data_IF_732613460118
#
_entry.id   IF_732613460118
#
_cell.length_a   1.000
_cell.length_b   1.000
_cell.length_c   1.000
_cell.angle_alpha   90.00
_cell.angle_beta   90.00
_cell.angle_gamma   90.00
#
_symmetry.space_group_name_H-M   'P 1'
#
loop_
_entity.id
_entity.type
_entity.pdbx_description
1 polymer ?
#
# COMPACT_ATOMS: atom_id res chain seq x y z
N UNK A 1 -6.57 -4.08 -11.10
CA UNK A 1 -5.92 -3.56 -9.86
C UNK A 1 -5.47 -5.25 -9.55
N UNK A 2 -4.14 -5.17 -8.89
CA UNK A 2 -3.21 -6.48 -8.33
C UNK A 2 -2.90 -6.10 -6.93
N UNK A 3 -2.91 -7.07 -5.92
CA UNK A 3 -3.00 -6.56 -4.28
C UNK A 3 -1.15 -7.65 -4.74
N UNK A 4 -0.51 -6.95 -3.95
CA UNK A 4 0.52 -8.09 -3.69
C UNK A 4 1.46 -7.61 -2.18
N UNK A 5 1.91 -8.55 -1.28
CA UNK A 5 2.54 -8.13 -0.33
C UNK A 5 3.89 -8.50 -0.21
N UNK A 6 4.57 -7.94 -0.17
CA UNK A 6 6.00 -8.17 -0.07
C UNK A 6 6.76 -8.31 1.76
N UNK A 7 7.03 -9.65 2.05
CA UNK A 7 7.22 -10.26 3.34
C UNK A 7 8.79 -9.83 3.84
N UNK A 8 9.30 -9.42 2.62
CA UNK A 8 10.88 -9.20 3.18
C UNK A 8 10.89 -7.56 3.05
N UNK A 9 10.70 -6.55 2.87
CA UNK A 9 10.02 -5.03 3.13
C UNK A 9 9.40 -4.81 3.66
N UNK A 10 8.00 -5.97 4.13
CA UNK A 10 6.97 -5.31 4.87
C UNK A 10 6.16 -4.49 4.92
N UNK A 11 5.95 -4.52 3.33
CA UNK A 11 5.39 -3.29 2.30
C UNK A 11 3.74 -4.18 1.44
N UNK A 12 2.50 -3.81 1.93
CA UNK A 12 1.53 -4.02 1.38
C UNK A 12 1.19 -3.21 -0.26
N UNK A 13 1.43 -3.80 -1.32
CA UNK A 13 1.03 -3.00 -2.55
C UNK A 13 -0.51 -3.13 -3.12
N UNK A 14 -0.67 -2.29 -3.15
CA UNK A 14 -1.93 -2.33 -3.96
C UNK A 14 -1.64 -1.75 -5.68
N UNK A 15 -2.08 -2.30 -6.40
CA UNK A 15 -1.46 -1.73 -7.98
C UNK A 15 -2.84 -1.52 -8.56
N UNK A 16 -3.12 -0.45 -8.92
CA UNK A 16 -4.12 0.54 -9.97
C UNK A 16 -4.69 0.46 -11.06
N UNK A 17 -3.32 1.08 -11.25
CA UNK A 17 -2.63 1.17 -12.90
C UNK A 17 -1.60 0.88 -13.05
N UNK A 18 -1.05 -0.03 -14.21
CA UNK A 18 0.32 -0.34 -14.73
C UNK A 18 0.49 1.19 -15.78
N UNK A 19 2.40 1.40 -15.44
CA UNK A 19 3.35 2.06 -16.57
C UNK A 19 3.51 2.90 -15.78
N UNK A 20 4.60 3.91 -16.36
CA UNK A 20 5.64 4.51 -15.63
C UNK A 20 4.71 5.09 -14.22
N UNK A 21 5.82 5.59 -13.52
CA UNK A 21 5.04 6.61 -12.04
C UNK A 21 6.53 7.72 -11.91
N UNK A 22 5.45 8.69 -12.01
CA UNK A 22 5.87 10.10 -11.76
C UNK A 22 6.36 10.42 -10.51
N UNK A 23 5.38 10.19 -9.05
CA UNK A 23 6.11 10.38 -8.45
C UNK A 23 5.54 9.09 -7.04
N UNK A 24 5.86 9.58 -6.09
CA UNK A 24 5.53 8.77 -4.76
C UNK A 24 5.41 9.61 -3.75
N UNK A 25 4.42 9.78 -3.22
CA UNK A 25 4.06 10.62 -2.09
C UNK A 25 3.59 10.06 -0.94
N UNK A 26 4.00 10.49 0.44
CA UNK A 26 3.12 10.27 2.07
C UNK A 26 2.29 10.55 1.86
N UNK A 27 1.26 10.08 2.39
CA UNK A 27 0.16 10.97 2.65
C UNK A 27 -0.10 10.79 3.90
N UNK A 28 0.33 9.83 4.85
CA UNK A 28 0.22 9.15 6.10
C UNK A 28 1.10 8.50 6.75
N UNK A 29 1.46 8.53 7.51
CA UNK A 29 2.30 7.38 8.15
C UNK A 29 2.31 6.23 7.90
N UNK A 30 3.12 5.63 7.18
CA UNK A 30 3.39 4.21 6.60
C UNK A 30 2.44 3.99 5.25
N UNK A 31 1.99 5.24 4.83
CA UNK A 31 0.94 5.35 3.77
C UNK A 31 1.57 5.97 2.46
N UNK A 32 2.01 5.37 1.40
CA UNK A 32 2.01 6.25 0.01
C UNK A 32 1.00 5.68 -0.69
N UNK A 33 1.09 7.40 -1.85
CA UNK A 33 0.43 6.89 -3.34
C UNK A 33 0.94 7.10 -4.91
N UNK A 34 1.12 6.35 -4.85
CA UNK A 34 1.97 6.86 -6.52
C UNK A 34 1.54 7.40 -7.71
N UNK A 35 2.12 8.48 -8.23
CA UNK A 35 1.50 9.17 -9.15
C UNK A 35 1.65 8.57 -10.44
N UNK A 36 0.75 8.34 -11.52
CA UNK A 36 1.49 8.48 -12.97
C UNK A 36 1.73 9.61 -13.50
N UNK A 37 2.21 9.58 -14.77
CA UNK A 37 2.42 10.58 -15.31
C UNK A 37 1.50 11.36 -15.72
N UNK A 38 0.44 11.08 -15.81
CA UNK A 38 -0.95 11.49 -16.57
C UNK A 38 -1.53 12.46 -15.28
N UNK A 39 -1.21 11.78 -13.80
CA UNK A 39 -1.15 12.84 -12.69
C UNK A 39 -2.66 11.86 -12.28
N UNK A 40 -3.10 10.86 -12.70
CA UNK A 40 -3.74 9.55 -11.70
C UNK A 40 -2.75 9.10 -10.94
N UNK A 41 -3.89 8.27 -10.11
CA UNK A 41 -3.54 7.30 -8.81
C UNK A 41 -2.68 5.84 -9.66
N UNK A 42 -1.06 5.60 -9.07
CA UNK A 42 -0.98 4.41 -9.90
C UNK A 42 -1.11 3.15 -9.17
N UNK A 43 -0.89 3.23 -7.97
CA UNK A 43 -0.69 2.30 -6.72
C UNK A 43 -0.59 3.33 -5.00
N UNK A 44 -0.41 2.30 -4.70
CA UNK A 44 -0.45 2.57 -2.91
C UNK A 44 0.43 1.53 -2.04
N UNK A 45 1.07 2.17 -1.81
CA UNK A 45 1.82 1.06 -0.21
C UNK A 45 1.79 1.64 0.84
N UNK A 46 1.34 0.32 1.71
CA UNK A 46 1.60 0.28 3.13
C UNK A 46 2.78 -0.14 3.72
N UNK A 47 3.48 0.62 4.40
CA UNK A 47 4.69 0.23 4.56
C UNK A 47 4.14 -0.54 6.46
N UNK A 48 5.33 -1.13 7.15
CA UNK A 48 5.07 -1.26 7.90
C UNK A 48 3.40 -2.59 8.26
N UNK A 49 3.42 -2.98 7.04
CA UNK A 49 2.22 -3.63 6.93
C UNK A 49 1.41 -5.02 7.79
N UNK A 50 2.23 -5.31 8.22
CA UNK A 50 1.88 -6.74 9.45
C UNK A 50 1.74 -6.29 10.42
N UNK A 51 2.23 -4.61 10.78
CA UNK A 51 1.74 -4.26 12.40
C UNK A 51 0.42 -3.30 11.98
N UNK A 52 0.09 -2.91 11.07
CA UNK A 52 -0.84 -2.02 10.39
C UNK A 52 -2.51 -3.02 10.52
N UNK A 53 -2.45 -4.27 9.69
CA UNK A 53 -2.41 -5.41 9.42
C UNK A 53 -3.24 -6.40 10.58
N UNK A 54 -2.09 -6.86 10.93
CA UNK A 54 -2.26 -8.00 12.55
C UNK A 54 -3.17 -7.11 13.85
N UNK A 55 -3.13 -5.98 13.92
CA UNK A 55 -3.70 -4.94 14.79
C UNK A 55 -5.19 -5.47 14.50
N UNK A 56 -5.68 -5.16 13.22
CA UNK A 56 -6.90 -5.54 12.53
C UNK A 56 -7.81 -7.29 12.72
N UNK A 57 -6.63 -7.88 12.45
CA UNK A 57 -6.97 -9.20 12.23
C UNK A 57 -6.89 -9.89 13.79
N UNK A 58 -6.33 -9.33 15.31
CA UNK A 58 -6.56 -9.61 15.89
C UNK A 58 -7.59 -9.31 16.78
N UNK A 59 -8.50 -8.10 16.54
CA UNK A 59 -9.78 -7.39 16.86
C UNK A 59 -10.61 -7.60 16.12
N UNK A 60 -10.97 -8.47 14.73
CA UNK A 60 -12.01 -8.98 14.13
C UNK A 60 -11.90 -10.60 14.60
N UNK A 61 -11.31 -11.16 15.69
CA UNK A 61 -10.77 -12.71 16.10
C UNK A 61 -12.00 -12.38 17.38
N UNK A 62 -12.63 -11.97 18.35
CA UNK A 62 -13.02 -11.39 18.99
C UNK A 62 -14.72 -11.97 18.81
N UNK A 63 -15.06 -13.45 19.60
CA UNK A 63 -16.10 -13.97 19.13
C UNK A 63 -17.32 -12.53 19.70
#
# INVERSE_FOLDING_TARGET
>A
MKVRFDPEADILYILIKEGPLKDTVEIADDLFVEISEDGSIAGLEVWRAREHLLKNLVEHKKP
#
